data_IF_485976283062
#
_entry.id   IF_485976283062
#
_cell.length_a   1.000
_cell.length_b   1.000
_cell.length_c   1.000
_cell.angle_alpha   90.00
_cell.angle_beta   90.00
_cell.angle_gamma   90.00
#
_symmetry.space_group_name_H-M   'P 1'
#
loop_
_entity.id
_entity.type
_entity.pdbx_description
1 polymer ?
#
# COMPACT_ATOMS: atom_id res chain seq x y z
N UNK A 1 -28.46 -4.94 3.40
CA UNK A 1 -27.57 -4.90 4.53
C UNK A 1 -26.21 -4.79 3.21
N UNK A 2 -25.53 -3.82 3.78
CA UNK A 2 -24.21 -3.38 3.13
C UNK A 2 -22.92 -4.23 3.82
N UNK A 3 -22.75 -5.64 3.68
CA UNK A 3 -21.31 -6.21 3.68
C UNK A 3 -20.12 -5.72 3.82
N UNK A 4 -20.21 -4.80 3.01
CA UNK A 4 -19.02 -4.28 2.76
C UNK A 4 -18.08 -3.40 3.52
N UNK A 5 -19.07 -2.22 3.92
CA UNK A 5 -18.98 -1.54 4.93
C UNK A 5 -18.38 -2.16 5.94
N UNK A 6 -19.06 -3.35 6.94
CA UNK A 6 -18.87 -4.31 8.04
C UNK A 6 -17.02 -4.77 7.73
N UNK A 7 -16.43 -5.40 6.56
CA UNK A 7 -15.57 -5.70 6.79
C UNK A 7 -14.69 -5.23 7.17
N UNK A 8 -14.38 -3.68 6.28
CA UNK A 8 -13.13 -2.80 6.50
C UNK A 8 -13.29 -2.39 7.94
N UNK A 9 -14.44 -2.30 8.62
CA UNK A 9 -15.30 -1.85 9.71
C UNK A 9 -14.13 -3.03 10.53
N UNK A 10 -14.71 -4.18 10.55
CA UNK A 10 -13.71 -5.22 10.80
C UNK A 10 -12.64 -5.13 11.31
N UNK A 11 -12.24 -5.08 9.99
CA UNK A 11 -10.56 -5.09 9.55
C UNK A 11 -9.87 -3.93 10.73
N UNK A 12 -10.63 -2.29 10.17
CA UNK A 12 -10.04 -1.13 10.78
C UNK A 12 -9.84 -1.59 12.77
N UNK A 13 -10.96 -2.24 13.06
CA UNK A 13 -11.19 -2.37 14.88
C UNK A 13 -10.28 -3.42 14.94
N UNK A 14 -9.56 -4.43 14.37
CA UNK A 14 -9.30 -5.70 14.73
C UNK A 14 -7.71 -5.44 14.55
N UNK A 15 -6.59 -5.98 15.27
CA UNK A 15 -5.44 -5.86 15.83
C UNK A 15 -4.52 -6.93 15.02
N UNK A 16 -5.46 -7.69 14.28
CA UNK A 16 -4.67 -8.88 13.46
C UNK A 16 -3.80 -8.43 12.28
N UNK A 17 -3.30 -8.48 11.20
CA UNK A 17 -2.02 -8.47 10.59
C UNK A 17 -3.16 -8.26 9.26
N UNK A 18 -3.17 -7.52 8.23
CA UNK A 18 -3.80 -7.33 7.04
C UNK A 18 -2.56 -6.93 5.71
N UNK A 19 -3.35 -8.14 5.22
CA UNK A 19 -2.13 -8.49 4.23
C UNK A 19 -3.20 -7.65 2.33
N UNK A 20 -2.46 -6.49 1.97
CA UNK A 20 -3.64 -5.86 0.57
C UNK A 20 -2.26 -6.65 -0.38
N UNK A 21 -2.94 -7.16 -1.19
CA UNK A 21 -3.15 -7.19 -2.58
C UNK A 21 -3.53 -6.81 -3.69
N UNK A 22 -2.91 -5.79 -4.73
CA UNK A 22 -2.91 -5.52 -5.81
C UNK A 22 -2.11 -5.01 -6.57
N UNK A 23 -2.11 -4.77 -7.77
CA UNK A 23 -1.42 -4.43 -9.07
C UNK A 23 -0.73 -2.98 -8.47
N UNK A 24 0.31 -2.56 -9.09
CA UNK A 24 1.09 -1.36 -8.51
C UNK A 24 0.23 -0.51 -8.86
N UNK A 25 0.14 0.56 -8.34
CA UNK A 25 -0.80 2.00 -8.34
C UNK A 25 -2.60 1.89 -8.30
N UNK A 26 -2.44 0.45 -7.69
CA UNK A 26 -3.92 0.52 -7.01
C UNK A 26 -4.75 1.22 -5.99
N UNK A 27 -3.57 1.55 -5.37
CA UNK A 27 -4.02 2.43 -3.81
C UNK A 27 -3.65 1.86 -2.63
N UNK A 28 -3.26 0.78 -2.86
CA UNK A 28 -2.44 -0.45 -1.56
C UNK A 28 -2.25 0.68 -0.10
N UNK A 29 -1.23 1.72 -0.23
CA UNK A 29 -1.09 2.48 0.59
C UNK A 29 -2.32 3.82 1.30
N UNK A 30 -2.84 3.98 0.21
CA UNK A 30 -4.27 4.69 0.69
C UNK A 30 -5.42 3.97 1.50
N UNK A 31 -5.18 2.63 1.17
CA UNK A 31 -5.90 2.11 2.04
C UNK A 31 -4.96 1.10 2.99
N UNK A 32 -3.87 1.29 3.43
CA UNK A 32 -3.37 1.09 4.52
C UNK A 32 -3.89 2.34 5.44
N UNK A 33 -3.50 3.44 5.11
CA UNK A 33 -3.75 4.62 5.81
C UNK A 33 -5.33 4.80 6.19
N UNK A 34 -6.09 4.37 4.91
CA UNK A 34 -7.48 4.22 5.81
C UNK A 34 -7.66 3.21 6.87
N UNK A 35 -7.31 2.38 6.79
CA UNK A 35 -7.01 1.29 8.06
C UNK A 35 -6.74 2.27 9.26
N UNK A 36 -5.83 2.58 9.20
CA UNK A 36 -5.01 3.71 10.36
C UNK A 36 -6.41 4.46 10.52
N UNK A 37 -6.42 5.17 10.28
CA UNK A 37 -7.57 6.03 10.70
C UNK A 37 -8.82 6.41 11.33
N UNK A 38 -9.15 4.77 11.02
CA UNK A 38 -10.57 4.12 11.14
C UNK A 38 -10.31 3.02 12.90
N UNK A 39 -8.88 3.05 12.80
CA UNK A 39 -8.64 1.95 13.95
C UNK A 39 -8.40 2.60 15.18
N UNK A 40 -8.51 1.87 16.19
CA UNK A 40 -8.24 2.33 17.97
C UNK A 40 -6.95 3.15 17.91
N UNK A 41 -5.98 2.70 16.82
CA UNK A 41 -4.93 3.01 16.86
C UNK A 41 -4.46 4.56 16.41
N UNK A 42 -5.53 4.88 15.80
CA UNK A 42 -5.85 6.52 15.04
C UNK A 42 -4.91 7.88 15.13
N UNK A 43 -4.23 7.54 16.86
CA UNK A 43 -4.08 8.49 17.31
C UNK A 43 -2.01 8.24 17.45
N UNK A 44 -1.92 7.33 17.07
CA UNK A 44 -0.96 6.15 17.07
C UNK A 44 0.40 6.58 15.72
N UNK A 45 1.18 6.64 15.78
CA UNK A 45 2.45 6.75 14.29
C UNK A 45 1.78 5.86 13.40
N UNK A 46 1.69 6.49 12.09
CA UNK A 46 1.75 5.85 11.23
C UNK A 46 3.22 5.49 10.29
N UNK A 47 3.39 4.38 10.79
CA UNK A 47 5.12 4.25 10.38
C UNK A 47 5.02 3.83 8.92
N UNK A 48 5.58 4.42 7.59
CA UNK A 48 4.80 3.11 6.61
C UNK A 48 7.01 3.18 6.07
N UNK A 49 6.89 1.98 5.29
CA UNK A 49 8.66 1.82 4.93
C UNK A 49 7.94 0.99 3.14
N UNK A 50 8.86 1.14 2.19
CA UNK A 50 8.88 0.72 1.09
C UNK A 50 10.16 -1.09 1.25
N UNK A 51 9.68 -1.91 1.55
CA UNK A 51 10.56 -3.28 2.02
C UNK A 51 11.80 -3.33 0.92
N UNK A 52 11.19 -2.57 -0.92
CA UNK A 52 11.99 -3.11 -2.37
C UNK A 52 13.30 -2.33 -2.30
N UNK A 53 13.02 -0.47 -1.43
CA UNK A 53 13.76 0.67 -0.88
C UNK A 53 15.21 0.27 0.20
N UNK A 54 15.03 -0.85 0.73
CA UNK A 54 15.80 -0.98 1.96
C UNK A 54 17.04 -1.94 1.54
N UNK A 55 18.54 -1.54 1.80
CA UNK A 55 19.68 -2.60 1.53
C UNK A 55 19.48 -3.28 2.36
N UNK A 56 19.70 -4.47 1.81
CA UNK A 56 19.63 -5.69 2.88
C UNK A 56 21.28 -6.02 4.05
N UNK A 57 21.59 -5.55 3.90
CA UNK A 57 22.69 -4.81 5.23
C UNK A 57 22.09 -3.84 6.38
N UNK A 58 20.89 -3.27 5.75
CA UNK A 58 20.78 -2.67 6.54
C UNK A 58 19.47 -2.43 7.62
N UNK A 59 18.44 -3.56 6.68
CA UNK A 59 16.83 -3.90 7.44
C UNK A 59 17.10 -4.39 8.79
N UNK A 60 17.95 -4.60 9.54
CA UNK A 60 17.72 -5.08 10.58
C UNK A 60 17.83 -3.91 11.85
N UNK A 61 19.28 -3.48 11.63
CA UNK A 61 19.04 -1.38 12.08
C UNK A 61 18.32 -0.43 11.86
N UNK A 62 17.04 -1.14 10.42
CA UNK A 62 16.09 -0.27 10.38
C UNK A 62 15.19 -0.65 10.83
N UNK A 63 14.50 -1.91 11.11
CA UNK A 63 13.50 -2.28 11.83
C UNK A 63 13.52 -2.44 13.12
N UNK A 64 14.62 -2.79 13.71
CA UNK A 64 15.20 -2.78 15.24
C UNK A 64 15.52 -1.62 16.21
N UNK A 65 16.22 -0.99 15.19
CA UNK A 65 16.91 0.01 15.30
C UNK A 65 18.33 -0.10 15.65
N UNK A 66 19.56 0.58 16.40
CA UNK A 66 20.43 0.59 17.03
C UNK A 66 20.98 1.94 17.47
N UNK A 67 22.20 1.19 18.24
CA UNK A 67 23.01 2.44 19.40
C UNK A 67 24.30 2.47 18.50
N UNK A 68 24.90 3.57 19.20
CA UNK A 68 25.72 4.12 18.62
C UNK A 68 27.13 3.13 18.75
N UNK A 69 28.09 3.17 17.69
CA UNK A 69 29.21 1.92 17.42
C UNK A 69 28.82 0.26 17.28
N UNK A 70 27.84 0.37 16.96
CA UNK A 70 27.05 -0.94 17.09
C UNK A 70 27.36 -1.44 15.68
N UNK A 71 27.72 -0.91 14.50
CA UNK A 71 28.58 -1.28 13.57
C UNK A 71 29.27 -0.21 13.15
N UNK A 72 30.25 -0.28 11.92
CA UNK A 72 31.01 0.44 11.28
C UNK A 72 30.35 1.27 10.24
N UNK A 73 30.05 3.00 10.91
CA UNK A 73 29.10 3.77 10.69
C UNK A 73 27.72 3.91 11.31
N UNK A 74 28.01 3.08 12.48
CA UNK A 74 26.67 3.74 13.45
C UNK A 74 27.29 5.04 14.72
N UNK A 75 26.92 6.19 13.84
CA UNK A 75 27.52 7.77 14.41
C UNK A 75 26.52 8.40 15.44
N UNK A 76 25.24 7.28 15.48
CA UNK A 76 24.15 7.58 16.39
C UNK A 76 23.06 6.72 16.86
N UNK A 77 22.59 6.83 17.99
CA UNK A 77 21.51 5.90 18.12
C UNK A 77 20.35 6.00 17.23
N UNK A 78 19.84 4.96 16.40
CA UNK A 78 18.58 4.83 15.75
C UNK A 78 17.19 4.08 16.46
N UNK A 79 16.14 4.53 16.78
CA UNK A 79 14.98 4.28 17.10
C UNK A 79 14.87 2.97 16.33
N UNK A 80 14.06 2.55 15.37
CA UNK A 80 13.88 1.79 14.68
C UNK A 80 12.36 2.13 14.23
N UNK A 81 12.42 1.25 13.39
CA UNK A 81 10.94 1.64 12.76
C UNK A 81 9.53 1.07 13.47
N UNK A 82 10.28 -0.58 14.26
CA UNK A 82 8.83 -0.62 15.09
C UNK A 82 8.57 -0.27 16.06
N UNK A 83 10.17 0.69 16.73
CA UNK A 83 9.60 1.22 17.66
C UNK A 83 8.78 2.73 17.49
N UNK A 84 8.99 3.01 16.52
CA UNK A 84 8.38 4.36 15.88
C UNK A 84 7.35 3.90 15.85
N UNK A 85 6.58 2.81 15.34
CA UNK A 85 4.74 2.43 15.29
C UNK A 85 4.42 2.15 16.14
N UNK A 86 5.15 1.86 18.07
CA UNK A 86 4.63 1.36 19.08
C UNK A 86 3.66 2.23 19.18
N UNK A 87 2.20 1.74 19.54
CA UNK A 87 0.87 2.48 19.72
C UNK A 87 0.37 2.60 18.67
N UNK A 88 1.01 2.30 17.27
CA UNK A 88 0.20 3.02 15.92
C UNK A 88 0.46 1.77 15.31
N UNK A 89 0.62 2.12 14.05
CA UNK A 89 0.45 1.11 12.56
C UNK A 89 1.88 0.98 11.65
N UNK A 90 2.77 0.09 11.79
CA UNK A 90 3.81 0.08 10.89
C UNK A 90 2.88 -0.62 9.68
N UNK A 91 3.18 -0.03 8.65
CA UNK A 91 2.80 -0.23 7.07
C UNK A 91 4.00 -0.55 6.46
N UNK A 92 4.27 -1.89 6.14
CA UNK A 92 5.63 -2.51 5.10
C UNK A 92 4.32 -2.98 3.67
N UNK A 93 4.91 -2.01 2.81
CA UNK A 93 5.03 -1.66 1.31
C UNK A 93 5.71 -2.42 0.62
N UNK A 94 5.24 -3.62 -0.09
CA UNK A 94 6.18 -4.32 -1.05
C UNK A 94 7.07 -5.66 -0.35
N UNK A 95 6.50 -5.85 0.39
CA UNK A 95 6.45 -7.34 1.46
C UNK A 95 7.55 -8.41 1.07
N UNK A 96 6.80 -8.48 -0.11
CA UNK A 96 7.13 -9.87 -0.88
C UNK A 96 8.81 -9.38 -1.57
N UNK A 97 9.50 -7.82 -1.69
CA UNK A 97 10.72 -8.08 -2.29
C UNK A 97 11.50 -7.83 -1.08
N UNK A 98 10.75 -8.11 0.62
CA UNK A 98 12.06 -8.43 1.62
C UNK A 98 12.78 -9.31 1.61
N UNK A 99 14.13 -9.53 1.95
CA UNK A 99 15.02 -10.36 2.14
C UNK A 99 14.97 -11.38 2.67
N UNK A 100 15.00 -12.86 2.44
CA UNK A 100 15.19 -13.78 3.33
C UNK A 100 15.18 -13.78 4.75
N UNK A 101 16.63 -13.09 5.32
CA UNK A 101 16.98 -12.85 6.43
C UNK A 101 16.46 -12.00 7.06
N UNK A 102 16.05 -10.77 6.03
CA UNK A 102 14.91 -10.22 6.56
C UNK A 102 13.59 -10.08 7.39
N UNK A 103 13.06 -11.31 6.63
CA UNK A 103 11.74 -12.47 7.01
C UNK A 103 11.93 -12.76 7.97
N UNK A 104 13.27 -13.41 8.45
CA UNK A 104 13.11 -14.75 10.09
C UNK A 104 13.50 -13.74 11.05
N UNK A 105 13.86 -12.11 10.78
CA UNK A 105 13.97 -10.92 12.00
C UNK A 105 12.21 -10.44 11.81
N UNK A 106 11.59 -10.43 11.31
CA UNK A 106 10.04 -10.03 10.86
C UNK A 106 9.55 -10.61 11.61
N UNK A 107 9.11 -12.32 11.14
CA UNK A 107 9.20 -13.31 11.84
C UNK A 107 8.93 -13.07 13.56
N UNK A 108 9.90 -13.33 14.12
CA UNK A 108 10.70 -12.74 15.66
C UNK A 108 9.76 -11.82 16.01
N UNK A 109 9.60 -10.65 15.88
CA UNK A 109 9.29 -9.48 16.19
C UNK A 109 7.68 -9.65 16.65
N UNK A 110 7.12 -10.10 15.66
CA UNK A 110 5.87 -10.55 15.37
C UNK A 110 5.51 -11.63 16.23
N UNK A 111 6.12 -12.38 16.63
CA UNK A 111 5.92 -13.74 17.42
C UNK A 111 6.04 -13.41 19.12
N UNK A 112 7.58 -13.06 19.04
CA UNK A 112 8.30 -12.27 20.62
C UNK A 112 7.03 -10.50 20.98
N UNK A 113 6.75 -9.88 20.31
CA UNK A 113 6.49 -8.49 20.22
C UNK A 113 7.71 -7.73 20.91
N UNK A 114 8.86 -7.87 20.63
CA UNK A 114 9.69 -7.43 21.01
C UNK A 114 10.84 -7.10 20.06
N UNK A 115 12.05 -5.79 19.93
CA UNK A 115 12.73 -5.55 19.68
C UNK A 115 13.98 -5.82 20.34
N UNK A 116 14.78 -6.17 19.76
CA UNK A 116 16.59 -6.27 20.24
C UNK A 116 16.91 -5.20 19.52
N UNK A 117 17.43 -3.64 19.52
CA UNK A 117 18.48 -2.87 18.85
C UNK A 117 19.92 -3.29 18.85
N UNK A 118 20.44 -3.19 17.32
CA UNK A 118 21.42 -3.75 17.41
C UNK A 118 22.63 -3.27 18.07
N UNK A 119 23.44 -3.78 19.09
CA UNK A 119 24.33 -3.74 19.50
C UNK A 119 23.75 -3.49 21.17
N UNK A 120 22.63 -4.31 21.04
CA UNK A 120 22.07 -4.21 22.63
C UNK A 120 22.17 -5.65 22.97
N UNK A 121 21.96 -5.83 24.34
CA UNK A 121 21.41 -7.70 24.68
C UNK A 121 19.63 -7.44 25.52
N UNK A 122 19.31 -6.23 25.63
CA UNK A 122 17.87 -5.95 26.37
C UNK A 122 16.98 -5.97 25.18
N UNK A 123 15.96 -6.87 24.87
CA UNK A 123 14.72 -6.72 24.03
C UNK A 123 14.27 -5.68 24.48
N UNK A 124 13.29 -4.99 23.88
CA UNK A 124 12.14 -4.24 24.05
C UNK A 124 11.34 -4.40 23.68
N UNK A 125 9.82 -4.42 24.10
CA UNK A 125 8.55 -4.67 24.19
C UNK A 125 7.86 -3.70 23.12
N UNK A 126 7.10 -4.14 22.45
CA UNK A 126 6.15 -3.38 20.99
C UNK A 126 5.10 -3.81 21.08
N UNK A 127 4.36 -2.62 20.84
CA UNK A 127 2.86 -2.90 20.72
C UNK A 127 2.28 -2.37 19.30
N UNK A 128 2.41 -2.90 18.13
CA UNK A 128 2.11 -2.46 17.27
C UNK A 128 0.60 -3.39 15.80
N UNK A 129 0.22 -2.31 15.42
CA UNK A 129 -0.83 -2.71 14.16
C UNK A 129 0.52 -3.14 13.03
N UNK A 130 0.12 -4.07 12.68
CA UNK A 130 0.59 -4.76 11.07
C UNK A 130 -0.24 -4.79 10.11
N UNK A 131 0.17 -3.48 9.02
CA UNK A 131 -0.37 -3.80 7.56
C UNK A 131 0.57 -3.91 6.44
N UNK A 132 0.51 -4.94 5.63
CA UNK A 132 1.71 -5.13 4.70
C UNK A 132 1.09 -5.12 3.50
N UNK A 133 1.98 -5.03 2.48
CA UNK A 133 1.05 -4.61 0.86
C UNK A 133 2.05 -5.66 -0.26
N UNK A 134 1.61 -6.03 -1.03
CA UNK A 134 2.47 -6.57 -1.60
C UNK A 134 1.57 -6.67 -3.81
N UNK A 135 2.17 -6.52 -5.08
CA UNK A 135 1.76 -7.02 -6.04
C UNK A 135 2.02 -8.18 -6.22
N UNK A 136 3.32 -8.47 -5.60
CA UNK A 136 3.55 -10.03 -5.59
C UNK A 136 2.55 -11.27 -5.22
N UNK A 137 2.80 -12.98 -5.91
CA UNK A 137 1.97 -13.78 -5.63
C UNK A 137 2.58 -13.92 -4.67
N UNK A 138 3.02 -14.22 -3.34
CA UNK A 138 3.65 -14.66 -2.41
C UNK A 138 3.70 -16.26 -2.08
N UNK A 139 2.33 -17.12 -2.32
CA UNK A 139 2.45 -18.20 -2.45
C UNK A 139 3.47 -18.84 -3.87
N UNK A 140 3.68 -18.39 -4.63
CA UNK A 140 4.61 -18.35 -5.85
C UNK A 140 5.78 -18.02 -5.15
N UNK A 141 5.84 -17.40 -4.69
CA UNK A 141 7.48 -16.89 -4.18
C UNK A 141 7.73 -17.81 -2.91
N UNK A 142 6.83 -18.07 -2.04
CA UNK A 142 7.02 -19.66 -1.26
C UNK A 142 7.32 -20.58 -2.04
N UNK A 143 7.07 -21.37 -2.53
CA UNK A 143 6.89 -22.32 -4.00
C UNK A 143 8.46 -22.09 -4.21
N UNK A 144 8.71 -21.17 -4.73
CA UNK A 144 10.29 -21.15 -5.29
C UNK A 144 11.34 -20.55 -4.22
N UNK A 145 10.96 -20.60 -2.73
CA UNK A 145 12.05 -20.26 -1.58
C UNK A 145 12.41 -19.27 -1.81
N UNK A 146 11.51 -18.01 -2.06
CA UNK A 146 12.04 -16.54 -2.28
C UNK A 146 11.04 -15.80 -1.05
N UNK A 147 9.97 -16.58 -0.42
CA UNK A 147 9.72 -16.14 0.51
C UNK A 147 8.88 -17.45 1.43
N UNK A 148 9.37 -16.97 2.88
CA UNK A 148 9.41 -17.96 4.06
C UNK A 148 7.70 -18.38 4.28
N UNK A 149 7.48 -19.32 4.94
CA UNK A 149 6.05 -20.35 4.66
C UNK A 149 5.52 -19.81 6.18
N UNK A 150 6.35 -19.81 6.90
CA UNK A 150 5.58 -19.37 8.33
C UNK A 150 5.71 -17.78 8.50
N UNK A 151 6.06 -17.17 7.99
CA UNK A 151 5.89 -15.92 7.61
C UNK A 151 4.26 -15.77 6.82
N UNK A 152 4.65 -16.17 5.91
CA UNK A 152 3.33 -15.99 4.58
C UNK A 152 1.85 -16.48 5.88
N UNK A 153 2.14 -17.58 6.73
CA UNK A 153 0.61 -18.00 7.20
C UNK A 153 0.60 -16.87 8.72
N UNK A 154 1.99 -16.06 9.22
CA UNK A 154 2.04 -15.27 9.84
C UNK A 154 1.04 -13.67 9.53
N UNK A 155 1.18 -13.32 8.63
CA UNK A 155 1.10 -12.34 7.87
C UNK A 155 -0.68 -12.22 6.57
N UNK A 156 -0.77 -13.14 6.37
CA UNK A 156 -2.39 -14.02 5.53
C UNK A 156 -3.18 -14.15 6.49
N UNK A 157 -3.42 -13.45 7.65
CA UNK A 157 -4.68 -13.32 8.66
C UNK A 157 -6.04 -12.66 7.73
N UNK A 158 -5.87 -11.42 7.68
CA UNK A 158 -6.79 -10.86 6.93
C UNK A 158 -6.32 -10.12 5.28
N UNK A 159 -6.71 -11.24 4.48
CA UNK A 159 -6.17 -10.88 3.21
C UNK A 159 -7.13 -9.76 2.51
N UNK A 160 -6.84 -8.91 1.86
CA UNK A 160 -7.77 -7.67 1.15
C UNK A 160 -7.08 -7.64 -0.39
N UNK A 161 -7.73 -8.10 -1.55
CA UNK A 161 -7.55 -7.77 -2.28
C UNK A 161 -8.02 -6.48 -3.39
N UNK A 162 -6.92 -5.36 -3.41
CA UNK A 162 -7.67 -4.43 -4.64
C UNK A 162 -7.65 -4.64 -6.06
N UNK A 163 -8.73 -4.67 -6.46
CA UNK A 163 -8.97 -4.94 -7.81
C UNK A 163 -8.40 -3.71 -8.61
N UNK A 164 -7.58 -4.03 -9.98
CA UNK A 164 -7.15 -2.94 -11.02
C UNK A 164 -8.21 -2.09 -11.43
N UNK A 165 -7.46 -0.95 -11.68
CA UNK A 165 -8.62 0.18 -12.43
C UNK A 165 -10.16 -0.52 -13.48
N UNK A 166 -9.30 -0.73 -14.40
CA UNK A 166 -10.32 -1.34 -15.24
C UNK A 166 -11.07 -2.05 -15.24
N UNK A 167 -10.71 -2.85 -13.96
CA UNK A 167 -12.30 -3.53 -13.35
C UNK A 167 -13.25 -2.95 -12.29
N UNK A 168 -13.05 -1.33 -12.35
CA UNK A 168 -13.69 -0.83 -11.34
C UNK A 168 -13.94 0.38 -12.16
N UNK A 169 -14.39 0.43 -13.23
CA UNK A 169 -14.79 1.79 -14.31
C UNK A 169 -16.17 2.52 -13.29
N UNK A 170 -16.55 2.00 -12.15
CA UNK A 170 -18.06 2.99 -11.86
C UNK A 170 -17.52 3.92 -10.46
N UNK A 171 -16.12 3.37 -10.09
CA UNK A 171 -15.10 4.04 -9.58
C UNK A 171 -14.24 5.42 -10.18
N UNK A 172 -13.70 5.02 -11.80
CA UNK A 172 -12.92 5.50 -12.38
C UNK A 172 -13.61 6.63 -12.68
N UNK A 173 -14.29 7.05 -12.59
CA UNK A 173 -15.51 7.80 -13.21
C UNK A 173 -15.14 9.79 -11.67
N UNK A 174 -15.13 9.03 -10.86
CA UNK A 174 -15.09 9.48 -9.09
C UNK A 174 -13.82 10.15 -9.17
N UNK A 175 -12.95 9.13 -9.15
CA UNK A 175 -11.35 8.94 -8.84
C UNK A 175 -10.77 10.29 -9.76
N UNK A 176 -10.95 9.92 -11.05
CA UNK A 176 -10.36 11.04 -11.89
C UNK A 176 -11.42 12.11 -11.72
N UNK A 177 -12.12 12.59 -11.30
CA UNK A 177 -12.85 13.47 -11.34
C UNK A 177 -12.44 14.79 -9.63
N UNK A 178 -12.24 13.69 -8.92
CA UNK A 178 -11.55 14.16 -7.66
C UNK A 178 -9.87 14.63 -7.85
N UNK A 179 -9.45 13.81 -9.04
CA UNK A 179 -7.66 14.31 -9.04
C UNK A 179 -7.81 15.65 -9.83
N UNK A 180 -8.65 15.08 -10.82
CA UNK A 180 -9.24 16.86 -11.39
C UNK A 180 -9.56 17.88 -10.78
N UNK A 181 -10.34 17.70 -9.79
CA UNK A 181 -11.10 18.84 -8.58
C UNK A 181 -9.62 19.60 -8.02
N UNK A 182 -8.67 18.92 -7.81
CA UNK A 182 -7.60 19.31 -7.21
C UNK A 182 -6.33 19.83 -8.41
N UNK A 183 -7.02 20.10 -9.57
CA UNK A 183 -5.70 20.50 -10.53
C UNK A 183 -6.57 21.66 -11.08
N UNK A 184 -7.87 21.43 -11.49
CA UNK A 184 -8.59 22.60 -12.36
C UNK A 184 -9.67 23.03 -11.37
N UNK A 185 -10.36 24.06 -11.36
CA UNK A 185 -10.69 24.77 -11.35
C UNK A 185 -12.56 24.25 -12.13
N UNK A 186 -12.38 23.92 -13.75
CA UNK A 186 -13.20 23.44 -14.60
C UNK A 186 -13.49 21.56 -14.13
N UNK A 187 -14.98 21.39 -14.11
CA UNK A 187 -14.91 19.59 -14.24
C UNK A 187 -14.34 18.92 -15.54
N UNK A 188 -14.16 17.64 -15.82
CA UNK A 188 -14.12 16.53 -16.92
C UNK A 188 -15.45 16.92 -17.19
N UNK A 189 -15.39 17.14 -18.88
CA UNK A 189 -16.03 17.18 -19.82
C UNK A 189 -16.46 15.01 -20.21
N UNK A 190 -17.87 14.92 -20.12
CA UNK A 190 -18.23 13.73 -20.88
C UNK A 190 -17.38 12.60 -21.50
N UNK A 191 -16.95 13.46 -22.67
CA UNK A 191 -16.03 13.18 -23.35
C UNK A 191 -15.03 13.08 -23.09
N UNK A 192 -14.25 13.57 -22.22
CA UNK A 192 -12.80 13.37 -21.42
C UNK A 192 -12.88 12.10 -20.22
N UNK A 193 -14.59 11.88 -19.88
CA UNK A 193 -14.37 10.45 -19.18
C UNK A 193 -14.61 9.37 -19.72
N UNK A 194 -15.30 9.61 -20.67
CA UNK A 194 -15.34 8.51 -22.10
C UNK A 194 -14.17 7.98 -22.22
N UNK A 195 -12.86 8.94 -22.76
CA UNK A 195 -11.78 8.61 -23.14
C UNK A 195 -11.18 8.10 -22.31
N UNK A 196 -11.13 8.24 -20.79
CA UNK A 196 -10.47 7.43 -19.75
C UNK A 196 -10.90 6.39 -19.27
N UNK A 197 -12.26 6.27 -19.37
CA UNK A 197 -13.03 4.83 -19.28
C UNK A 197 -12.23 3.68 -20.53
N UNK A 198 -12.51 3.80 -21.51
CA UNK A 198 -11.72 3.34 -22.56
C UNK A 198 -10.20 2.65 -22.35
N UNK A 199 -9.36 3.81 -21.73
CA UNK A 199 -8.24 3.25 -21.78
C UNK A 199 -8.19 2.06 -20.43
N UNK A 200 -7.21 0.82 -20.38
CA UNK A 200 -6.71 0.00 -19.51
C UNK A 200 -6.08 0.45 -18.50
N UNK A 201 -5.49 0.85 -18.59
CA UNK A 201 -5.11 1.81 -17.11
C UNK A 201 -3.77 1.06 -16.09
N UNK A 202 -2.65 0.42 -17.38
CA UNK A 202 -1.82 -0.64 -16.72
C UNK A 202 -1.26 0.10 -15.50
N UNK A 203 -1.34 1.22 -15.24
CA UNK A 203 -0.74 1.56 -14.15
C UNK A 203 -1.54 2.02 -13.54
N UNK A 204 -2.95 1.28 -13.13
CA UNK A 204 -3.95 1.89 -12.50
C UNK A 204 -4.41 3.34 -12.15
N UNK A 205 -4.38 4.19 -10.64
CA UNK A 205 -4.41 5.33 -10.53
C UNK A 205 -3.54 6.16 -10.23
N UNK A 206 -2.29 5.82 -10.40
CA UNK A 206 -0.70 6.12 -10.02
C UNK A 206 -0.74 6.49 -11.54
N UNK A 207 -0.64 6.01 -13.12
CA UNK A 207 -0.99 5.95 -14.09
C UNK A 207 -1.98 7.77 -14.56
N UNK A 208 -3.34 7.03 -14.24
CA UNK A 208 -4.70 8.31 -14.52
C UNK A 208 -3.82 9.47 -13.62
N UNK A 209 -3.62 9.57 -12.51
CA UNK A 209 -3.03 10.94 -11.95
C UNK A 209 -1.62 11.27 -12.68
N UNK A 210 -1.09 10.92 -13.10
CA UNK A 210 0.12 11.11 -13.80
C UNK A 210 -0.46 11.86 -15.40
N UNK A 211 -1.55 11.48 -16.31
CA UNK A 211 -2.16 11.68 -17.17
C UNK A 211 -2.77 13.03 -16.99
N UNK A 212 -3.82 12.93 -15.92
CA UNK A 212 -4.51 13.95 -15.54
C UNK A 212 -3.54 15.44 -15.51
N UNK A 213 -2.58 15.19 -14.56
CA UNK A 213 -1.53 15.89 -14.34
C UNK A 213 -0.89 16.46 -15.83
N UNK A 214 -0.08 15.70 -16.68
CA UNK A 214 -0.01 16.28 -17.45
C UNK A 214 -0.92 16.99 -18.51
N UNK A 215 -2.11 16.16 -19.15
CA UNK A 215 -3.59 17.29 -19.49
C UNK A 215 -3.77 18.81 -18.84
N UNK A 216 -3.32 18.73 -17.55
CA UNK A 216 -3.75 20.02 -17.21
C UNK A 216 -2.82 21.22 -17.33
N UNK A 217 -1.35 20.75 -17.73
CA UNK A 217 -0.10 21.45 -18.32
C UNK A 217 -0.21 21.71 -19.56
N UNK A 218 -0.94 20.48 -20.57
CA UNK A 218 -0.43 20.66 -22.00
C UNK A 218 -1.92 20.56 -22.37
N UNK A 219 -3.28 21.18 -21.24
CA UNK A 219 -4.08 22.04 -22.25
C UNK A 219 -4.50 23.40 -22.97
N UNK A 220 -3.69 24.25 -22.21
CA UNK A 220 -3.28 25.31 -22.72
C UNK A 220 -2.71 25.80 -24.10
N UNK A 221 -2.00 24.95 -24.35
CA UNK A 221 -1.34 24.47 -25.15
C UNK A 221 -2.00 23.69 -26.86
N UNK A 222 -3.22 23.72 -26.33
CA UNK A 222 -4.72 22.99 -27.27
C UNK A 222 -4.10 21.56 -27.03
N UNK A 223 -3.48 20.85 -26.52
CA UNK A 223 -3.39 19.52 -26.33
C UNK A 223 -5.05 18.81 -25.92
N UNK A 224 -5.47 17.84 -26.51
CA UNK A 224 -6.67 16.99 -25.92
C UNK A 224 -6.08 16.18 -25.13
N UNK A 225 -6.98 15.62 -23.96
CA UNK A 225 -6.85 14.03 -23.32
C UNK A 225 -6.38 13.05 -24.33
N UNK A 226 -6.97 12.81 -25.84
CA UNK A 226 -6.88 11.85 -26.01
C UNK A 226 -5.50 12.37 -27.05
N UNK A 227 -5.35 13.06 -27.24
CA UNK A 227 -3.67 12.87 -27.45
C UNK A 227 -2.96 12.46 -26.62
N UNK A 228 -3.04 12.77 -25.19
CA UNK A 228 -2.13 12.50 -24.58
C UNK A 228 -2.18 10.99 -24.05
N UNK A 229 -3.50 10.08 -24.09
CA UNK A 229 -3.57 8.87 -23.94
C UNK A 229 -2.99 8.20 -25.05
N UNK A 230 -2.75 9.13 -26.56
CA UNK A 230 -2.75 8.18 -27.57
C UNK A 230 -1.08 8.07 -27.16
N UNK A 231 -0.25 8.76 -26.58
CA UNK A 231 1.24 8.84 -26.21
C UNK A 231 1.80 7.67 -25.30
N UNK A 232 0.52 6.91 -24.27
CA UNK A 232 0.78 6.27 -23.17
C UNK A 232 1.22 5.11 -23.99
N UNK A 233 1.81 4.32 -23.03
CA UNK A 233 2.27 2.63 -23.18
C UNK A 233 1.33 1.89 -22.66
N UNK A 234 0.15 1.45 -23.30
CA UNK A 234 -0.76 0.66 -23.50
C UNK A 234 -0.44 -0.61 -23.24
N UNK A 235 0.60 -1.11 -24.03
CA UNK A 235 1.07 -2.59 -24.48
C UNK A 235 1.82 -3.26 -23.44
N UNK A 236 2.36 -2.02 -22.08
CA UNK A 236 2.90 -2.56 -21.33
C UNK A 236 1.41 -3.81 -20.21
N UNK A 237 1.40 -4.38 -20.67
CA UNK A 237 0.29 -5.43 -20.29
C UNK A 237 0.55 -6.38 -19.32
N UNK A 238 0.43 -5.95 -17.75
CA UNK A 238 1.18 -7.21 -16.31
C UNK A 238 0.52 -8.41 -17.11
N UNK A 239 1.77 -9.46 -17.35
CA UNK A 239 1.34 -10.35 -17.93
C UNK A 239 0.19 -11.10 -17.23
N UNK A 240 -0.85 -12.03 -17.43
CA UNK A 240 -1.59 -12.91 -17.43
C UNK A 240 -1.36 -13.85 -16.23
N UNK A 241 -0.47 -13.87 -15.74
CA UNK A 241 0.31 -14.85 -14.99
C UNK A 241 -0.14 -14.00 -13.41
N UNK A 242 -0.92 -13.02 -13.28
CA UNK A 242 -1.53 -12.94 -11.91
C UNK A 242 -2.61 -13.46 -11.38
N UNK A 243 -3.25 -13.71 -12.69
CA UNK A 243 -4.89 -14.70 -12.59
C UNK A 243 -4.87 -15.91 -12.14
N UNK A 244 -4.31 -16.21 -11.21
CA UNK A 244 -4.12 -17.61 -10.49
C UNK A 244 -5.96 -17.57 -10.50
N UNK A 245 -6.84 -18.45 -10.65
CA UNK A 245 -8.17 -19.01 -10.51
C UNK A 245 -7.99 -19.48 -8.86
N UNK A 246 -7.80 -18.42 -8.37
CA UNK A 246 -8.73 -18.64 -6.53
C UNK A 246 -9.39 -17.66 -6.56
N UNK A 247 -10.51 -18.36 -5.82
CA UNK A 247 -11.81 -18.23 -5.41
C UNK A 247 -11.57 -16.25 -5.20
N UNK A 248 -12.28 -15.73 -5.88
CA UNK A 248 -12.89 -14.35 -6.25
C UNK A 248 -13.60 -14.38 -5.26
N UNK A 249 -13.08 -13.95 -3.74
CA UNK A 249 -13.87 -13.19 -2.58
C UNK A 249 -14.16 -12.34 -3.41
N UNK A 250 -15.12 -12.00 -3.78
CA UNK A 250 -15.71 -10.60 -4.15
C UNK A 250 -16.09 -10.23 -2.47
N UNK A 251 -15.47 -9.73 -1.97
CA UNK A 251 -15.74 -8.40 -1.32
C UNK A 251 -16.44 -8.20 -1.71
N UNK A 252 -17.65 -7.94 -1.54
CA UNK A 252 -18.48 -6.65 -1.64
C UNK A 252 -18.32 -5.66 -1.69
N UNK A 253 -17.99 -4.60 -2.34
CA UNK A 253 -18.07 -2.87 -2.97
C UNK A 253 -16.98 -2.47 -1.89
N UNK A 254 -16.05 -2.42 -1.71
CA UNK A 254 -15.15 -1.45 -1.15
C UNK A 254 -15.47 -0.34 -0.91
N UNK A 255 -15.72 0.83 0.22
CA UNK A 255 -15.73 1.98 0.36
C UNK A 255 -15.24 3.03 -0.97
N UNK A 256 -16.28 3.81 -1.60
CA UNK A 256 -16.30 4.29 -2.68
C UNK A 256 -15.08 5.39 -2.25
N UNK A 257 -14.24 5.57 -3.47
CA UNK A 257 -13.29 6.36 -3.26
C UNK A 257 -13.54 7.81 -2.83
N UNK A 258 -14.71 8.04 -3.40
CA UNK A 258 -15.28 9.45 -2.60
C UNK A 258 -14.90 9.07 -0.42
N UNK A 259 -15.36 7.89 -0.06
CA UNK A 259 -14.91 7.73 1.43
C UNK A 259 -13.57 7.63 1.85
N UNK A 260 -12.82 7.42 0.58
CA UNK A 260 -11.36 7.20 0.76
C UNK A 260 -10.83 8.28 1.02
N UNK A 261 -11.68 9.78 0.00
CA UNK A 261 -10.63 10.69 -0.03
C UNK A 261 -10.92 11.79 0.98
N UNK A 262 -12.06 11.66 1.55
CA UNK A 262 -12.86 12.16 2.78
C UNK A 262 -12.01 11.84 4.08
N UNK A 263 -11.16 10.90 4.09
CA UNK A 263 -10.63 10.48 5.06
C UNK A 263 -8.74 10.65 4.80
N UNK A 264 -8.76 11.16 3.82
CA UNK A 264 -7.17 11.43 3.42
C UNK A 264 -7.50 13.64 3.77
N UNK A 265 -8.00 13.96 3.50
CA UNK A 265 -8.43 15.34 3.69
C UNK A 265 -8.92 15.64 4.90
N UNK A 266 -9.44 14.93 5.82
CA UNK A 266 -9.33 14.92 7.27
C UNK A 266 -7.81 14.72 8.04
N UNK A 267 -7.50 13.85 7.72
CA UNK A 267 -5.93 13.24 8.08
C UNK A 267 -5.35 14.47 7.72
N UNK A 268 -5.10 14.98 6.51
CA UNK A 268 -4.52 16.42 6.23
C UNK A 268 -4.66 17.72 7.11
N UNK A 269 -5.76 17.74 7.68
CA UNK A 269 -6.34 19.27 8.43
C UNK A 269 -6.33 19.08 9.98
N UNK A 270 -5.62 17.49 10.86
CA UNK A 270 -5.09 17.64 12.09
C UNK A 270 -3.60 16.98 12.23
#
# INVERSE_FOLDING_TARGET
MDDSKSLLEVASRSTVPVLLFGESGTGKEVMARRLHAHSDRSKGAFVAVNCGAISPGLVESLLEGSYRGAYTGAVSNQLGLVRAADHGTLFLDEIGELPLESQTRLLRILQERAVMPVGSQRSISVDFRLVCATHRNLRSAVKAGRFREDLFFRLNVFPIHLLPLRERLDELRTIAAEIWSGLSSRPLSDGELQSLCRFPWPGNVRQLKNVLERFQLLQNLGRTLDDILAEEPWDLHPSREICVRERRYRYGNLPSWKSILEAMEEARNN
#
